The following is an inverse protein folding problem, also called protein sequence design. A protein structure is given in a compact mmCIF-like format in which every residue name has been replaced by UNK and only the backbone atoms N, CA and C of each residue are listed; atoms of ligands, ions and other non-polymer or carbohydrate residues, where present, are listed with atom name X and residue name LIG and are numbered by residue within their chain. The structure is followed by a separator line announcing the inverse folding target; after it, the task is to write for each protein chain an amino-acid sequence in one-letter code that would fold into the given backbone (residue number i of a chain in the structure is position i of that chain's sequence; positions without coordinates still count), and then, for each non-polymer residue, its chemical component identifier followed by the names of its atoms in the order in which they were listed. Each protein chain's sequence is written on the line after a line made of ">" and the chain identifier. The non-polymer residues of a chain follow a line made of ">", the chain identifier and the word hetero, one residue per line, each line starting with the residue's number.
data_IF_049817559938
#
_entry.id   IF_049817559938
#
_cell.length_a   1.000
_cell.length_b   1.000
_cell.length_c   1.000
_cell.angle_alpha   90.00
_cell.angle_beta   90.00
_cell.angle_gamma   90.00
#
_symmetry.space_group_name_H-M   'P 1'
#
loop_
_entity.id
_entity.type
_entity.pdbx_description
1 polymer ?
#
# COMPACT_ATOMS: atom_id res chain seq x y z
N UNK A 1 11.64 -10.19 -6.93
CA UNK A 1 11.10 -9.20 -5.40
C UNK A 1 9.55 -10.41 -5.24
N UNK A 2 9.53 -10.47 -3.95
CA UNK A 2 8.18 -11.05 -3.53
C UNK A 2 7.10 -9.46 -3.20
N UNK A 3 6.14 -9.36 -4.05
CA UNK A 3 5.95 -8.00 -4.28
C UNK A 3 4.17 -8.76 -3.52
N UNK A 4 3.55 -7.47 -1.98
CA UNK A 4 2.53 -8.00 -1.56
C UNK A 4 1.24 -7.72 -2.39
N UNK A 5 0.25 -8.59 -2.22
CA UNK A 5 -1.11 -8.22 -2.72
C UNK A 5 -1.60 -6.72 -2.55
N UNK A 6 -2.24 -6.38 -4.21
CA UNK A 6 -3.06 -5.12 -4.13
C UNK A 6 -3.80 -5.02 -2.89
N UNK A 7 -4.96 -5.78 -3.01
CA UNK A 7 -5.71 -5.14 -1.33
C UNK A 7 -4.79 -5.01 -0.23
N UNK A 8 -3.74 -5.51 -0.16
CA UNK A 8 -2.86 -4.99 1.51
C UNK A 8 -2.61 -4.17 1.27
N UNK A 9 -1.31 -4.10 0.00
CA UNK A 9 -1.17 -2.29 -0.34
C UNK A 9 -1.61 -1.60 -0.58
N UNK A 10 -2.75 -1.67 -1.08
CA UNK A 10 -4.03 -0.79 -0.80
C UNK A 10 -4.44 -0.12 0.41
N UNK A 11 -4.55 -1.12 1.23
CA UNK A 11 -5.27 -1.41 2.33
C UNK A 11 -4.27 -0.40 3.36
N UNK A 12 -3.16 -0.74 3.02
CA UNK A 12 -1.76 -0.01 3.98
C UNK A 12 -1.36 1.67 3.62
N UNK A 13 -1.14 1.55 2.30
CA UNK A 13 -1.48 3.16 1.76
C UNK A 13 -2.37 4.17 2.43
N UNK A 14 -3.62 3.50 2.26
CA UNK A 14 -4.89 4.23 2.78
C UNK A 14 -4.35 4.41 4.23
N UNK A 15 -4.36 3.43 5.02
CA UNK A 15 -3.91 3.38 6.89
C UNK A 15 -2.83 4.66 6.74
N UNK A 16 -1.57 4.60 6.24
CA UNK A 16 -0.62 5.76 6.62
C UNK A 16 -1.27 7.43 5.81
N UNK A 17 -2.14 7.24 4.61
CA UNK A 17 -2.57 8.52 4.18
C UNK A 17 -3.27 9.27 5.29
N UNK A 18 -4.24 8.17 6.19
CA UNK A 18 -5.35 8.96 6.64
C UNK A 18 -4.59 8.40 8.37
N UNK A 19 -3.20 8.52 8.88
CA UNK A 19 -3.12 8.39 10.08
C UNK A 19 -3.56 7.19 11.02
N UNK A 20 -3.86 6.12 9.75
CA UNK A 20 -4.53 5.06 10.89
C UNK A 20 -3.37 3.90 11.25
N UNK A 21 -2.39 4.03 10.47
CA UNK A 21 -1.15 3.38 10.83
C UNK A 21 0.28 3.92 11.61
N UNK A 22 0.07 3.12 12.87
CA UNK A 22 1.50 3.09 13.22
C UNK A 22 2.38 2.88 12.95
N UNK A 23 3.54 3.42 13.68
CA UNK A 23 4.95 3.13 12.66
C UNK A 23 5.75 2.23 13.83
N UNK A 24 6.62 1.47 13.62
CA UNK A 24 7.82 0.77 15.27
C UNK A 24 9.06 1.78 14.81
N UNK A 25 9.58 1.70 15.79
CA UNK A 25 10.77 2.83 15.93
C UNK A 25 12.03 2.08 14.51
N UNK A 26 11.90 0.60 14.50
CA UNK A 26 12.86 0.00 13.46
C UNK A 26 12.80 -0.08 12.53
N UNK A 27 10.98 0.31 12.19
CA UNK A 27 10.38 0.38 10.60
C UNK A 27 10.88 1.60 9.75
N UNK A 28 11.90 1.84 9.51
CA UNK A 28 12.37 3.02 9.02
C UNK A 28 11.71 3.28 8.01
N UNK A 29 11.24 2.26 6.70
CA UNK A 29 10.44 2.75 5.84
C UNK A 29 8.51 3.30 6.43
N UNK A 30 8.23 2.47 7.20
CA UNK A 30 6.98 2.92 7.95
C UNK A 30 7.31 4.50 8.26
N UNK A 31 8.39 4.64 8.68
CA UNK A 31 8.59 6.42 9.25
C UNK A 31 8.52 7.04 8.27
N UNK A 32 9.18 6.50 7.04
CA UNK A 32 8.77 7.54 6.13
C UNK A 32 7.70 7.88 5.61
N UNK A 33 6.98 6.58 5.32
CA UNK A 33 5.62 6.44 4.69
C UNK A 33 4.71 7.78 5.51
N UNK A 34 4.46 7.43 6.91
CA UNK A 34 4.06 8.34 8.16
C UNK A 34 4.44 9.55 7.60
N UNK A 35 5.70 10.23 7.25
CA UNK A 35 5.81 11.36 7.29
C UNK A 35 5.54 12.05 5.59
N UNK A 36 5.38 11.21 4.58
CA UNK A 36 5.13 11.49 3.67
C UNK A 36 4.18 12.34 3.22
N UNK A 37 2.85 12.61 4.13
CA UNK A 37 1.70 13.08 3.04
C UNK A 37 2.04 14.78 3.52
N UNK A 38 2.65 14.91 2.81
CA UNK A 38 2.50 16.84 1.76
C UNK A 38 1.12 17.85 1.27
N UNK A 39 0.86 16.30 0.81
CA UNK A 39 -0.86 16.75 -0.10
C UNK A 39 -1.62 15.21 0.27
N UNK A 40 -2.77 15.11 0.42
CA UNK A 40 -3.87 14.25 0.90
C UNK A 40 -3.74 13.55 -0.51
N UNK A 41 -3.80 12.30 -0.49
CA UNK A 41 -3.27 11.38 -2.03
C UNK A 41 -5.25 10.73 -1.87
N UNK A 42 -5.88 11.10 -3.02
CA UNK A 42 -6.94 10.23 -3.68
C UNK A 42 -7.50 8.82 -4.04
N UNK A 43 -8.18 8.43 -3.47
CA UNK A 43 -8.23 6.91 -3.86
C UNK A 43 -7.74 6.60 -4.55
N UNK A 44 -7.97 7.28 -5.75
CA UNK A 44 -7.42 7.00 -7.46
C UNK A 44 -5.92 7.67 -8.00
N UNK A 45 -5.33 7.97 -6.90
CA UNK A 45 -4.04 8.24 -6.56
C UNK A 45 -3.52 6.88 -6.10
N UNK A 46 -4.25 6.13 -5.05
CA UNK A 46 -3.79 4.88 -4.30
C UNK A 46 -3.62 3.91 -5.37
N UNK A 47 -4.69 4.12 -6.15
CA UNK A 47 -5.19 2.42 -6.72
C UNK A 47 -3.81 2.67 -8.15
N UNK A 48 -3.57 3.82 -8.92
CA UNK A 48 -2.78 3.83 -9.83
C UNK A 48 -1.24 3.91 -9.00
N UNK A 49 -1.15 4.16 -7.88
CA UNK A 49 0.37 3.73 -7.45
C UNK A 49 0.39 2.03 -7.25
N UNK A 50 -0.71 1.60 -6.64
CA UNK A 50 -0.80 -0.32 -6.48
C UNK A 50 -0.81 -0.47 -7.95
N UNK A 51 -1.40 -0.25 -9.43
CA UNK A 51 -1.53 -0.76 -10.47
C UNK A 51 0.29 -0.89 -10.89
N UNK A 52 1.23 0.26 -10.30
CA UNK A 52 1.86 0.55 -11.26
C UNK A 52 2.67 0.02 -10.47
N UNK A 53 2.88 -0.58 -9.43
CA UNK A 53 3.77 -1.97 -8.66
C UNK A 53 3.34 -2.60 -9.41
N UNK A 54 2.48 -3.14 -9.34
CA UNK A 54 1.91 -4.45 -9.63
C UNK A 54 2.70 -4.72 -11.53
N UNK A 55 2.35 -3.72 -12.37
CA UNK A 55 2.40 -3.57 -13.62
C UNK A 55 4.18 -3.60 -13.89
N UNK A 56 5.04 -2.62 -12.73
CA UNK A 56 6.16 -2.81 -13.78
C UNK A 56 7.34 -3.14 -12.57
N UNK A 57 6.91 -4.00 -10.97
CA UNK A 57 7.69 -4.48 -10.51
C UNK A 57 7.18 -6.28 -10.31
N UNK A 58 6.35 -6.82 -11.27
CA UNK A 58 6.02 -8.27 -10.90
C UNK A 58 6.16 -8.19 -12.77
N UNK A 59 6.73 -9.74 -12.40
CA UNK A 59 6.20 -10.46 -13.51
C UNK A 59 5.63 -12.00 -13.19
N UNK A 60 4.56 -11.31 -11.88
CA UNK A 60 3.01 -12.68 -11.75
C UNK A 60 2.12 -12.26 -12.31
N UNK A 61 1.55 -13.00 -12.68
CA UNK A 61 0.08 -12.57 -13.10
C UNK A 61 -0.34 -11.73 -11.91
N UNK A 62 -2.08 -11.46 -12.88
CA UNK A 62 -2.75 -10.52 -11.68
C UNK A 62 -3.70 -11.70 -10.97
N UNK A 63 -3.09 -12.08 -10.24
CA UNK A 63 -4.11 -13.07 -9.47
C UNK A 63 -5.23 -12.28 -8.51
N UNK A 64 -5.99 -13.70 -8.08
CA UNK A 64 -7.27 -13.04 -7.66
C UNK A 64 -7.77 -12.80 -6.30
N UNK A 65 -8.92 -11.72 -6.44
CA UNK A 65 -9.13 -10.62 -5.24
C UNK A 65 -9.34 -11.68 -4.00
N UNK A 66 -8.34 -12.38 -3.36
CA UNK A 66 -8.65 -12.45 -2.21
C UNK A 66 -9.01 -10.89 -1.25
N UNK A 67 -10.18 -11.20 -0.53
CA UNK A 67 -10.91 -10.06 0.51
C UNK A 67 -10.02 -10.36 1.56
N UNK A 68 -9.89 -9.03 2.27
CA UNK A 68 -9.43 -9.36 3.72
C UNK A 68 -10.10 -9.66 4.25
N UNK A 69 -9.51 -11.02 5.10
CA UNK A 69 -9.53 -12.25 6.05
C UNK A 69 -10.88 -11.11 7.23
N UNK A 70 -12.25 -12.51 6.54
CA UNK A 70 -13.27 -12.04 7.22
C UNK A 70 -12.91 -11.64 9.07
N UNK A 71 -12.96 -11.27 10.01
CA UNK A 71 -13.26 -11.25 10.92
C UNK A 71 -14.03 -12.34 11.70
#
# INVERSE_FOLDING_TARGET
>A
MNVQEDWFLLDQLRKYANGQRSVHPSDAGGVMMKAAPGKPLSLNDLRNMVAYIAKDLTVTPLLQKVGPPKK
#
